data_IF_752928491299
#
_entry.id   IF_752928491299
#
_cell.length_a   1.000
_cell.length_b   1.000
_cell.length_c   1.000
_cell.angle_alpha   90.00
_cell.angle_beta   90.00
_cell.angle_gamma   90.00
#
_symmetry.space_group_name_H-M   'P 1'
#
loop_
_entity.id
_entity.type
_entity.pdbx_description
1 polymer ?
#
# COMPACT_ATOMS: atom_id res chain seq x y z
N UNK A 1 -6.18 -40.84 -23.24
CA UNK A 1 -6.15 -39.13 -23.15
C UNK A 1 -5.23 -38.52 -22.93
N UNK A 2 -4.16 -37.68 -23.48
CA UNK A 2 -2.62 -37.67 -23.20
C UNK A 2 -2.88 -36.38 -22.17
N UNK A 3 -1.54 -36.49 -21.00
CA UNK A 3 -1.24 -35.71 -20.11
C UNK A 3 -0.72 -34.28 -20.89
N UNK A 4 -1.37 -33.40 -20.16
CA UNK A 4 -1.30 -31.89 -20.91
C UNK A 4 0.02 -31.10 -20.00
N UNK A 5 1.03 -31.48 -20.74
CA UNK A 5 2.06 -30.93 -20.66
C UNK A 5 2.15 -29.51 -20.99
N UNK A 6 2.18 -28.45 -19.69
CA UNK A 6 2.39 -27.36 -20.38
C UNK A 6 3.88 -26.88 -20.68
N UNK A 7 4.19 -26.80 -21.71
CA UNK A 7 5.50 -26.54 -22.84
C UNK A 7 6.28 -25.69 -21.62
N UNK A 8 6.93 -25.57 -21.14
CA UNK A 8 8.22 -24.22 -20.82
C UNK A 8 8.51 -23.18 -21.35
N UNK A 9 7.96 -23.55 -22.81
CA UNK A 9 7.58 -21.82 -23.54
C UNK A 9 6.84 -20.79 -23.38
N UNK A 10 5.62 -21.51 -22.33
CA UNK A 10 4.35 -20.64 -22.24
C UNK A 10 4.91 -19.71 -21.04
N UNK A 11 6.01 -19.67 -20.71
CA UNK A 11 6.30 -18.48 -18.98
C UNK A 11 6.11 -17.01 -19.89
N UNK A 12 4.68 -16.75 -19.10
CA UNK A 12 4.57 -15.37 -19.71
C UNK A 12 6.05 -14.61 -18.62
N UNK A 13 6.62 -13.37 -19.83
CA UNK A 13 7.74 -12.75 -19.79
C UNK A 13 7.27 -11.51 -19.30
N UNK A 14 7.95 -10.61 -18.99
CA UNK A 14 7.95 -8.61 -19.04
C UNK A 14 7.81 -8.41 -20.29
N UNK A 15 8.02 -8.74 -20.98
CA UNK A 15 8.07 -8.30 -22.24
C UNK A 15 6.95 -8.62 -23.01
N UNK A 16 5.92 -9.05 -22.70
CA UNK A 16 4.56 -9.78 -22.80
C UNK A 16 3.61 -8.45 -22.35
N UNK A 17 4.43 -7.46 -21.46
CA UNK A 17 3.24 -6.44 -20.92
C UNK A 17 3.81 -5.42 -22.01
N UNK A 18 3.05 -5.46 -23.27
CA UNK A 18 3.51 -4.26 -23.92
C UNK A 18 2.66 -3.40 -23.85
N UNK A 19 1.83 -3.00 -23.21
CA UNK A 19 1.03 -1.86 -22.82
C UNK A 19 1.22 -1.17 -21.90
N UNK A 20 2.09 -0.52 -21.07
CA UNK A 20 3.09 0.40 -20.55
C UNK A 20 2.85 1.79 -20.97
N UNK A 21 1.71 2.48 -21.01
CA UNK A 21 1.46 3.52 -21.25
C UNK A 21 2.42 4.43 -21.23
N UNK A 22 3.30 5.46 -22.32
CA UNK A 22 4.86 6.07 -21.58
C UNK A 22 4.07 7.23 -20.74
N UNK A 23 4.48 7.47 -19.70
CA UNK A 23 3.99 8.27 -18.59
C UNK A 23 3.98 9.48 -19.12
N UNK A 24 2.91 10.33 -19.45
CA UNK A 24 2.40 11.54 -19.84
C UNK A 24 2.77 12.57 -18.51
N UNK A 25 3.56 13.82 -19.02
CA UNK A 25 4.47 14.82 -17.88
C UNK A 25 3.30 15.22 -16.74
N UNK A 26 1.63 15.11 -17.46
CA UNK A 26 0.33 15.41 -16.59
C UNK A 26 0.12 14.61 -15.47
N UNK A 27 1.13 13.46 -15.67
CA UNK A 27 0.97 12.08 -14.72
C UNK A 27 0.76 12.80 -12.95
N UNK A 28 -0.13 13.07 -11.89
CA UNK A 28 -0.57 13.61 -10.84
C UNK A 28 0.79 12.54 -10.09
N UNK A 29 0.97 11.25 -10.32
CA UNK A 29 2.19 10.23 -9.58
C UNK A 29 2.65 9.34 -10.38
N UNK A 30 4.28 9.58 -10.28
CA UNK A 30 5.43 9.05 -11.33
C UNK A 30 5.70 7.54 -10.07
N UNK A 31 6.25 6.91 -10.53
CA UNK A 31 6.89 5.77 -9.68
C UNK A 31 7.44 5.71 -9.12
N UNK A 32 8.39 7.00 -9.41
CA UNK A 32 9.42 7.68 -8.31
C UNK A 32 9.21 8.11 -7.28
N UNK A 33 8.03 9.19 -7.36
CA UNK A 33 7.48 9.52 -6.32
C UNK A 33 6.83 8.57 -4.96
N UNK A 34 5.86 7.19 -5.70
CA UNK A 34 5.40 6.55 -4.81
C UNK A 34 6.62 5.49 -4.78
N UNK A 35 7.59 5.37 -5.21
CA UNK A 35 8.58 4.59 -4.59
C UNK A 35 9.53 5.53 -3.37
N UNK A 36 10.04 6.75 -3.58
CA UNK A 36 10.22 7.71 -2.15
C UNK A 36 8.95 7.76 -1.41
N UNK A 37 7.87 8.22 -1.49
CA UNK A 37 6.98 7.86 -0.24
C UNK A 37 6.63 6.85 0.26
N UNK A 38 6.80 5.42 -0.45
CA UNK A 38 6.92 4.48 0.49
C UNK A 38 7.93 3.63 1.26
N UNK A 39 9.64 4.50 0.37
CA UNK A 39 10.38 4.78 1.43
C UNK A 39 10.14 5.54 3.03
N UNK A 40 9.30 6.85 2.67
CA UNK A 40 9.76 7.32 4.20
C UNK A 40 8.53 6.69 5.07
N UNK A 41 7.75 5.87 4.54
CA UNK A 41 6.88 5.02 5.47
C UNK A 41 7.35 3.75 6.07
N UNK A 42 8.16 3.30 5.00
CA UNK A 42 9.26 2.37 5.94
C UNK A 42 9.96 2.91 7.00
N UNK A 43 10.83 3.99 6.50
CA UNK A 43 11.86 4.78 7.37
C UNK A 43 11.02 4.71 8.97
N UNK A 44 9.46 5.61 8.59
CA UNK A 44 9.15 5.96 10.18
C UNK A 44 8.09 4.76 10.89
N UNK A 45 7.77 3.70 10.35
CA UNK A 45 7.58 2.09 11.05
C UNK A 45 8.78 1.52 11.39
N UNK A 46 9.94 1.55 10.64
CA UNK A 46 10.91 1.08 11.13
C UNK A 46 12.02 2.07 12.27
N UNK A 47 11.84 3.44 12.91
CA UNK A 47 12.04 3.90 13.71
C UNK A 47 11.05 3.72 15.02
N UNK A 48 9.64 3.62 14.76
CA UNK A 48 8.47 3.04 15.87
C UNK A 48 8.77 1.78 15.74
N UNK A 49 9.46 0.89 15.26
CA UNK A 49 9.84 -0.55 15.71
C UNK A 49 10.61 -0.66 16.66
N UNK A 50 12.10 0.33 16.22
CA UNK A 50 13.23 0.03 16.52
C UNK A 50 13.31 0.72 17.98
N UNK A 51 12.78 1.87 18.26
CA UNK A 51 13.09 2.62 19.56
C UNK A 51 11.61 2.46 20.13
N UNK A 52 11.74 2.19 21.75
CA UNK A 52 10.58 1.58 22.38
C UNK A 52 9.75 3.05 22.73
N UNK A 53 11.34 4.14 22.93
CA UNK A 53 10.80 5.44 23.74
C UNK A 53 10.25 6.47 22.54
N UNK A 54 11.02 6.09 21.30
CA UNK A 54 10.06 6.93 20.22
C UNK A 54 8.03 6.29 20.10
N UNK A 55 8.57 4.96 20.31
CA UNK A 55 7.02 4.22 19.86
C UNK A 55 5.88 5.16 21.11
N UNK A 56 6.52 4.34 22.60
CA UNK A 56 5.79 5.30 23.72
C UNK A 56 5.76 6.68 23.15
N UNK A 57 6.06 7.80 23.45
CA UNK A 57 5.40 9.09 22.98
C UNK A 57 4.94 9.54 21.76
N UNK A 58 4.73 8.45 20.44
CA UNK A 58 4.14 8.24 19.30
C UNK A 58 2.95 8.09 20.14
N UNK A 59 2.38 7.02 20.63
CA UNK A 59 0.90 6.28 21.11
C UNK A 59 0.75 7.15 22.42
N UNK A 60 1.28 8.28 23.07
CA UNK A 60 0.62 9.43 23.68
C UNK A 60 -0.36 10.42 22.53
N UNK A 61 0.49 10.75 21.62
CA UNK A 61 0.01 11.57 20.53
C UNK A 61 -1.11 11.24 19.54
N UNK A 62 -0.57 9.77 19.72
CA UNK A 62 -2.40 9.33 18.99
C UNK A 62 -3.57 9.23 19.94
N UNK A 63 -3.12 9.09 21.30
CA UNK A 63 -4.58 9.13 22.41
C UNK A 63 -4.32 10.57 22.25
N UNK A 64 -4.06 11.89 22.28
CA UNK A 64 -4.31 13.11 22.30
C UNK A 64 -4.81 13.52 20.87
N UNK A 65 -4.41 13.12 19.70
CA UNK A 65 -5.14 13.21 18.69
C UNK A 65 -6.21 12.78 18.36
N UNK A 66 -6.79 11.71 18.98
CA UNK A 66 -7.55 10.53 19.13
C UNK A 66 -7.90 9.80 17.80
N UNK A 67 -6.90 8.85 17.90
CA UNK A 67 -6.63 7.94 16.61
C UNK A 67 -6.90 6.89 16.79
N UNK A 68 -8.22 6.52 16.16
CA UNK A 68 -8.54 5.25 15.89
C UNK A 68 -7.65 3.88 16.51
N UNK A 69 -8.02 2.99 17.24
CA UNK A 69 -6.80 1.95 17.87
C UNK A 69 -7.14 0.92 16.31
N UNK A 70 -5.95 -0.16 16.47
CA UNK A 70 -4.70 0.23 17.12
C UNK A 70 -3.56 1.12 16.79
N UNK A 71 -2.75 1.83 17.86
CA UNK A 71 -2.09 2.75 17.52
C UNK A 71 -0.75 2.10 17.33
N UNK A 72 -0.56 1.28 16.59
CA UNK A 72 0.54 0.45 15.50
C UNK A 72 0.34 1.34 14.45
N UNK A 73 1.94 1.06 13.54
CA UNK A 73 1.67 1.55 11.93
C UNK A 73 2.63 0.02 11.84
N UNK A 74 1.58 -0.46 11.15
CA UNK A 74 2.14 -1.98 10.60
C UNK A 74 3.57 -1.51 9.77
N UNK A 75 4.38 -2.30 9.64
CA UNK A 75 5.88 -2.66 8.96
C UNK A 75 5.45 -3.30 7.28
N UNK A 76 5.87 -3.07 6.35
CA UNK A 76 6.01 -3.64 5.27
C UNK A 76 6.79 -4.98 5.37
N UNK A 77 6.58 -5.77 4.87
CA UNK A 77 7.36 -7.08 5.02
C UNK A 77 6.76 -8.02 3.46
N UNK A 78 8.27 -8.07 2.83
CA UNK A 78 8.22 -8.48 1.56
C UNK A 78 8.11 -9.67 1.16
N UNK A 79 7.71 -10.81 2.29
CA UNK A 79 7.20 -12.37 2.03
C UNK A 79 5.51 -11.78 2.34
N UNK A 80 5.42 -10.79 2.91
CA UNK A 80 3.85 -10.76 3.04
C UNK A 80 2.81 -9.76 1.82
N UNK A 81 2.06 -10.60 0.89
CA UNK A 81 1.05 -9.39 -0.38
C UNK A 81 0.17 -8.29 0.70
N UNK A 82 0.12 -8.34 1.36
CA UNK A 82 -1.04 -7.38 2.25
C UNK A 82 -0.28 -6.66 2.50
N UNK A 83 1.18 -6.47 3.09
CA UNK A 83 1.66 -5.59 3.89
C UNK A 83 1.81 -4.16 3.40
N UNK A 84 1.50 -4.19 2.45
CA UNK A 84 1.86 -2.87 1.66
C UNK A 84 0.36 -1.94 2.07
N UNK A 85 -0.49 -2.74 1.82
CA UNK A 85 -2.02 -1.80 2.37
C UNK A 85 -2.59 -1.82 3.83
N UNK A 86 -1.53 -2.98 4.21
CA UNK A 86 -1.62 -2.24 5.72
C UNK A 86 -0.87 -1.02 6.51
N UNK A 87 0.34 -1.53 6.45
CA UNK A 87 1.26 0.01 6.31
C UNK A 87 0.88 1.24 6.06
N UNK A 88 -0.01 1.51 4.78
CA UNK A 88 -0.41 2.20 4.32
C UNK A 88 -1.93 2.97 4.69
N UNK A 89 -2.90 2.22 5.29
CA UNK A 89 -3.74 2.47 5.85
C UNK A 89 -3.36 2.72 7.07
N UNK A 90 -2.82 2.22 8.06
CA UNK A 90 -2.04 2.64 8.97
C UNK A 90 -1.29 4.00 9.10
N UNK A 91 -1.05 4.22 8.20
CA UNK A 91 -0.46 5.53 7.89
C UNK A 91 -1.17 6.48 7.86
N UNK A 92 -2.19 6.52 7.31
CA UNK A 92 -3.53 7.18 7.02
C UNK A 92 -4.23 7.38 8.24
N UNK A 93 -4.28 6.31 9.09
CA UNK A 93 -5.27 6.74 10.54
C UNK A 93 -4.79 7.07 11.06
N UNK A 94 -3.26 7.02 11.44
CA UNK A 94 -2.61 7.58 12.13
C UNK A 94 -1.75 9.35 11.64
N UNK A 95 -2.49 9.77 10.65
CA UNK A 95 -1.54 10.72 10.03
C UNK A 95 -1.39 12.30 10.82
N UNK A 96 -2.75 12.69 11.65
CA UNK A 96 -2.14 13.81 12.97
C UNK A 96 -1.16 13.37 13.67
N UNK A 97 -1.40 12.47 14.30
CA UNK A 97 -0.05 11.71 15.63
C UNK A 97 1.06 11.86 15.06
N UNK A 98 1.34 11.12 13.53
CA UNK A 98 2.63 10.96 12.65
C UNK A 98 3.26 12.43 12.34
N UNK A 99 2.16 13.36 11.71
CA UNK A 99 2.62 14.64 11.35
C UNK A 99 3.25 15.45 12.25
N UNK A 100 3.03 14.77 13.56
CA UNK A 100 3.40 15.73 14.89
C UNK A 100 4.75 15.19 15.43
N UNK A 101 4.43 14.12 15.68
CA UNK A 101 5.64 13.10 16.15
C UNK A 101 6.92 13.39 15.52
N UNK A 102 6.83 13.26 13.87
CA UNK A 102 8.15 12.86 13.13
C UNK A 102 8.95 14.37 13.51
N UNK A 103 8.47 15.72 13.67
CA UNK A 103 8.75 17.36 14.39
C UNK A 103 9.82 17.16 15.54
N UNK A 104 9.45 15.82 16.33
CA UNK A 104 9.88 15.72 17.81
C UNK A 104 11.66 15.49 17.55
N UNK A 105 12.43 16.80 18.15
CA UNK A 105 13.56 16.35 17.79
C UNK A 105 14.31 15.27 18.20
N UNK A 106 13.85 14.80 19.67
CA UNK A 106 14.31 13.47 20.22
C UNK A 106 14.46 11.79 19.65
N UNK A 107 12.50 12.18 19.49
CA UNK A 107 12.34 10.54 19.00
C UNK A 107 11.55 10.81 17.65
N UNK A 108 11.38 11.99 16.91
CA UNK A 108 11.04 11.74 15.33
C UNK A 108 11.93 11.58 14.36
N UNK A 109 11.54 11.77 13.04
CA UNK A 109 12.21 11.08 11.69
C UNK A 109 13.43 12.48 11.57
N UNK A 110 14.81 11.85 11.09
CA UNK A 110 15.30 12.78 10.04
C UNK A 110 14.48 14.12 8.80
N UNK A 111 14.48 15.10 9.13
CA UNK A 111 14.06 16.30 7.77
C UNK A 111 14.14 15.84 6.67
N UNK A 112 14.50 15.00 6.13
CA UNK A 112 14.68 14.65 4.80
C UNK A 112 13.77 13.15 4.74
N UNK A 113 13.43 12.77 5.67
CA UNK A 113 11.96 11.60 5.90
C UNK A 113 11.19 12.14 6.02
N UNK A 114 11.14 13.41 6.55
CA UNK A 114 9.49 14.10 6.80
C UNK A 114 8.16 13.79 5.67
N UNK A 115 7.00 13.43 6.06
CA UNK A 115 6.04 13.36 5.19
C UNK A 115 5.53 14.82 5.08
N UNK A 116 4.76 15.14 4.38
CA UNK A 116 4.45 16.01 3.73
C UNK A 116 2.63 16.13 3.05
N UNK A 117 1.94 17.02 3.05
CA UNK A 117 0.77 16.87 2.53
C UNK A 117 0.88 15.59 1.46
N UNK A 118 1.52 15.91 0.27
CA UNK A 118 1.46 15.46 -0.98
C UNK A 118 1.69 13.65 -0.81
N UNK A 119 2.64 13.63 0.12
CA UNK A 119 2.66 11.74 0.71
C UNK A 119 1.36 11.32 1.20
N UNK A 120 0.85 12.15 2.26
CA UNK A 120 -0.46 11.79 2.66
C UNK A 120 -1.71 11.86 1.69
N UNK A 121 -1.85 12.18 0.38
CA UNK A 121 -3.03 12.45 -0.97
C UNK A 121 -2.73 11.08 -1.00
N UNK A 122 -1.17 10.94 -1.52
CA UNK A 122 -0.90 9.90 -2.43
C UNK A 122 -0.86 8.23 -1.40
N UNK A 123 -1.22 8.59 -0.27
CA UNK A 123 -1.21 7.58 0.94
C UNK A 123 -2.81 7.04 0.75
N UNK A 124 -3.89 8.79 0.54
CA UNK A 124 -5.25 8.22 0.56
C UNK A 124 -5.43 7.36 -1.00
N UNK A 125 -4.96 7.95 -1.47
CA UNK A 125 -5.22 6.94 -3.16
C UNK A 125 -4.95 5.60 -3.63
N UNK A 126 -3.22 5.55 -2.60
CA UNK A 126 -2.99 4.42 -2.65
C UNK A 126 -3.69 3.28 -1.69
N UNK A 127 -4.28 3.62 -0.91
CA UNK A 127 -5.31 3.03 -0.01
C UNK A 127 -6.71 2.54 -0.84
N UNK A 128 -7.62 3.40 -1.11
CA UNK A 128 -8.14 3.33 -2.12
C UNK A 128 -7.68 2.07 -3.10
N UNK A 129 -6.85 2.13 -4.12
CA UNK A 129 -6.51 1.68 -5.04
C UNK A 129 -6.33 0.25 -4.52
N UNK A 130 -5.41 -0.28 -3.14
CA UNK A 130 -5.41 -1.38 -2.94
C UNK A 130 -6.19 -2.36 -2.17
N UNK A 131 -7.66 -1.42 -1.48
CA UNK A 131 -8.25 -1.78 -0.87
C UNK A 131 -9.05 -3.25 -1.88
N UNK A 132 -9.42 -3.18 -2.46
CA UNK A 132 -10.20 -4.41 -3.75
C UNK A 132 -9.14 -5.65 -3.18
N UNK A 133 -8.20 -5.46 -3.63
CA UNK A 133 -6.84 -6.44 -3.68
C UNK A 133 -6.91 -7.05 -2.57
N UNK A 134 -6.85 -6.12 -1.18
CA UNK A 134 -7.47 -6.44 0.34
C UNK A 134 -7.67 -7.35 0.69
N UNK A 135 -8.75 -7.21 0.28
CA UNK A 135 -10.48 -7.68 0.34
C UNK A 135 -10.73 -8.70 -0.20
N UNK A 136 -10.23 -9.49 -1.71
CA UNK A 136 -10.39 -10.53 -2.18
C UNK A 136 -9.04 -11.64 -2.04
N UNK A 137 -8.06 -10.64 -1.49
CA UNK A 137 -7.18 -11.75 -0.22
C UNK A 137 -7.78 -11.95 0.51
N UNK A 138 -8.11 -11.56 1.60
CA UNK A 138 -8.91 -11.97 3.16
C UNK A 138 -9.83 -13.09 2.58
N UNK A 139 -10.93 -12.83 1.43
CA UNK A 139 -11.99 -13.97 1.11
C UNK A 139 -10.96 -14.98 0.64
N UNK A 140 -10.22 -14.94 -0.14
CA UNK A 140 -9.59 -16.30 -0.54
C UNK A 140 -9.10 -17.11 0.45
N UNK A 141 -8.28 -16.23 1.77
CA UNK A 141 -7.61 -17.00 2.86
C UNK A 141 -8.88 -17.34 3.66
N UNK A 142 -9.71 -16.83 3.91
CA UNK A 142 -10.74 -17.12 4.71
C UNK A 142 -11.50 -18.86 4.40
N UNK A 143 -11.77 -18.56 3.38
CA UNK A 143 -12.54 -19.32 2.31
C UNK A 143 -11.63 -20.71 2.49
N UNK A 144 -12.10 -21.97 3.31
CA UNK A 144 -11.56 -23.33 3.20
C UNK A 144 -11.51 -23.58 1.90
N UNK A 145 -12.07 -23.66 0.72
CA UNK A 145 -12.03 -23.82 -0.37
C UNK A 145 -12.73 -22.80 -1.50
N UNK A 146 -11.50 -21.55 -1.17
CA UNK A 146 -12.06 -20.70 -2.76
C UNK A 146 -12.07 -21.72 -3.92
N UNK A 147 -13.26 -22.07 -4.58
CA UNK A 147 -12.83 -22.40 -6.37
C UNK A 147 -12.12 -21.14 -7.07
N UNK A 148 -11.62 -22.02 -8.16
CA UNK A 148 -10.98 -21.36 -9.22
C UNK A 148 -12.16 -20.19 -9.82
N UNK A 149 -13.86 -20.42 -9.78
CA UNK A 149 -14.45 -19.95 -10.62
C UNK A 149 -14.73 -18.73 -9.51
N UNK A 150 -14.58 -18.38 -8.29
CA UNK A 150 -14.71 -17.24 -7.73
C UNK A 150 -13.59 -16.46 -8.28
N UNK A 151 -12.40 -17.13 -8.01
CA UNK A 151 -10.71 -16.19 -8.55
C UNK A 151 -11.05 -15.57 -10.00
N UNK A 152 -12.03 -16.23 -10.51
CA UNK A 152 -12.30 -15.56 -12.05
C UNK A 152 -13.31 -13.96 -11.83
N UNK A 153 -13.85 -14.51 -10.88
CA UNK A 153 -15.18 -13.57 -10.46
C UNK A 153 -14.54 -11.96 -10.17
N UNK A 154 -13.08 -12.50 -9.16
CA UNK A 154 -12.53 -11.38 -9.12
C UNK A 154 -11.69 -10.64 -9.54
N UNK A 155 -11.20 -11.29 -10.50
CA UNK A 155 -10.70 -11.11 -11.75
C UNK A 155 -11.19 -10.22 -12.35
N UNK A 156 -11.92 -10.17 -12.44
CA UNK A 156 -12.81 -9.49 -13.63
C UNK A 156 -13.69 -7.97 -12.95
N UNK A 157 -13.65 -7.91 -11.51
CA UNK A 157 -14.02 -6.94 -10.34
C UNK A 157 -13.01 -6.35 -10.98
N UNK A 158 -11.89 -6.49 -10.67
CA UNK A 158 -10.43 -5.69 -10.16
C UNK A 158 -10.38 -4.88 -11.25
N UNK A 159 -10.10 -6.06 -12.34
CA UNK A 159 -10.38 -5.21 -14.09
C UNK A 159 -11.22 -3.97 -14.15
N UNK A 160 -12.83 -4.46 -13.66
CA UNK A 160 -13.68 -3.23 -14.38
C UNK A 160 -13.74 -2.29 -13.51
N UNK A 161 -13.40 -2.32 -11.66
CA UNK A 161 -12.70 -1.55 -11.15
C UNK A 161 -11.43 -0.27 -11.90
N UNK A 162 -10.41 -0.62 -12.00
CA UNK A 162 -9.25 -0.07 -12.49
C UNK A 162 -9.75 0.06 -13.69
N UNK A 163 -10.46 -0.41 -14.91
CA UNK A 163 -11.07 0.21 -16.03
C UNK A 163 -11.51 1.62 -15.72
N UNK A 164 -12.45 1.83 -14.88
CA UNK A 164 -13.55 2.79 -14.11
C UNK A 164 -12.58 4.15 -13.84
N UNK A 165 -11.53 3.64 -12.65
CA UNK A 165 -10.43 4.52 -12.52
C UNK A 165 -9.69 5.33 -13.69
N UNK A 166 -9.47 4.90 -14.92
CA UNK A 166 -8.48 5.04 -15.85
C UNK A 166 -9.87 5.71 -16.78
N UNK A 167 -10.44 5.36 -16.60
CA UNK A 167 -11.51 6.11 -17.57
C UNK A 167 -12.02 7.56 -16.98
N UNK A 168 -12.52 7.82 -16.08
CA UNK A 168 -12.57 8.74 -15.29
C UNK A 168 -11.33 9.91 -14.96
N UNK A 169 -10.32 9.52 -15.33
CA UNK A 169 -9.12 10.26 -15.49
C UNK A 169 -9.26 11.29 -16.91
N UNK A 170 -9.22 10.27 -17.89
CA UNK A 170 -9.50 10.67 -19.40
C UNK A 170 -10.98 11.94 -19.97
N UNK A 171 -11.89 12.21 -18.43
CA UNK A 171 -12.77 13.52 -19.20
C UNK A 171 -12.51 14.59 -17.92
#
# INVERSE_FOLDING_TARGET
MPNGQLDADDELTLEDIHDLEDKDDEDVYTSLLCCHTLAKFRAITTKLCKSPNSKAKFVELCEETKCNKPHNVERNVPTCWNSTYKQVASIVRCEKAILTWQRDKQYGTPRNTHLVQADMDLAQDLLELLEPFYECTLQVLVKASARVAEVVVWINQITASLSTVVANEAN
#
